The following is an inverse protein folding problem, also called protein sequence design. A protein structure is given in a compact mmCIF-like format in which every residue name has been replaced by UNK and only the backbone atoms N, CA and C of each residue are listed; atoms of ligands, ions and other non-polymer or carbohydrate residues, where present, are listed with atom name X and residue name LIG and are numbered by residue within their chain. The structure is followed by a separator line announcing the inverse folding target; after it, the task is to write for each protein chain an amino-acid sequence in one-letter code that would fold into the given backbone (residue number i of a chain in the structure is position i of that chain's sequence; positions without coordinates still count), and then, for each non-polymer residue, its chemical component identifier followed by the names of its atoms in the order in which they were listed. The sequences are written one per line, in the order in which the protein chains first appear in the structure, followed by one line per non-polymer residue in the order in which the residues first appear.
data_IF_012312926908
#
_entry.id   IF_012312926908
#
_cell.length_a   1.000
_cell.length_b   1.000
_cell.length_c   1.000
_cell.angle_alpha   90.00
_cell.angle_beta   90.00
_cell.angle_gamma   90.00
#
_symmetry.space_group_name_H-M   'P 1'
#
loop_
_entity.id
_entity.type
_entity.pdbx_description
1 polymer ?
#
# COMPACT_ATOMS: atom_id res chain seq x y z
N UNK A 1 9.55 7.93 35.41
CA UNK A 1 9.99 8.12 34.35
C UNK A 1 10.05 6.45 34.02
N UNK A 2 9.22 6.22 33.13
CA UNK A 2 9.82 5.07 32.78
C UNK A 2 11.19 4.69 31.60
N UNK A 3 12.24 4.45 31.75
CA UNK A 3 13.14 4.18 30.68
C UNK A 3 12.63 3.92 29.38
N UNK A 4 12.87 4.81 28.65
CA UNK A 4 12.92 4.52 27.04
C UNK A 4 13.51 3.24 26.62
N UNK A 5 13.21 2.12 27.21
CA UNK A 5 13.81 1.03 26.08
C UNK A 5 12.74 0.89 24.45
N UNK A 6 14.14 1.43 24.48
CA UNK A 6 14.21 1.66 22.31
C UNK A 6 14.25 0.31 22.44
N UNK A 7 13.06 -0.31 21.77
CA UNK A 7 13.64 -2.01 21.37
C UNK A 7 14.58 -1.92 20.60
N UNK A 8 15.49 -3.31 20.77
CA UNK A 8 16.09 -3.68 19.32
C UNK A 8 15.79 -3.93 18.61
N UNK A 9 16.92 -3.34 17.41
CA UNK A 9 16.13 -4.10 16.12
C UNK A 9 15.88 -4.95 15.85
N UNK A 10 14.45 -5.98 15.21
CA UNK A 10 14.27 -7.26 15.64
C UNK A 10 13.67 -7.63 13.75
N UNK A 11 14.18 -6.78 12.83
CA UNK A 11 13.65 -6.82 11.14
C UNK A 11 14.72 -6.99 10.68
N UNK A 12 15.18 -8.28 10.59
CA UNK A 12 16.30 -8.63 8.85
C UNK A 12 15.42 -8.12 7.81
N UNK A 13 16.42 -8.46 6.56
CA UNK A 13 15.91 -8.69 5.11
C UNK A 13 14.53 -9.08 5.19
N UNK A 14 14.62 -10.41 5.53
CA UNK A 14 13.39 -11.14 4.89
C UNK A 14 11.86 -10.33 5.41
N UNK A 15 12.18 -10.13 6.94
CA UNK A 15 11.04 -9.70 7.75
C UNK A 15 10.44 -8.14 7.33
N UNK A 16 11.76 -7.07 6.66
CA UNK A 16 11.21 -6.12 6.04
C UNK A 16 11.17 -6.53 4.57
N UNK A 17 11.69 -7.14 4.08
CA UNK A 17 10.86 -7.46 2.58
C UNK A 17 9.38 -8.16 2.63
N UNK A 18 9.11 -8.98 3.68
CA UNK A 18 7.47 -9.28 3.57
C UNK A 18 6.88 -7.85 4.08
N UNK A 19 7.05 -6.99 4.50
CA UNK A 19 6.70 -6.10 4.52
C UNK A 19 5.97 -5.15 3.04
N UNK A 20 7.11 -4.81 2.67
CA UNK A 20 7.09 -4.16 1.57
C UNK A 20 6.59 -4.78 0.31
N UNK A 21 6.78 -6.08 0.08
CA UNK A 21 5.95 -6.97 -0.73
C UNK A 21 4.69 -7.51 -0.24
N UNK A 22 4.22 -7.61 1.14
CA UNK A 22 3.34 -8.63 1.55
C UNK A 22 2.09 -7.17 1.81
N UNK A 23 2.26 -6.00 1.55
CA UNK A 23 1.72 -4.97 1.43
C UNK A 23 1.29 -4.83 0.04
N UNK A 24 2.21 -5.05 -0.76
CA UNK A 24 1.95 -4.70 -2.18
C UNK A 24 0.97 -5.50 -2.84
N UNK A 25 1.30 -7.07 -2.40
CA UNK A 25 0.20 -8.33 -2.51
C UNK A 25 -0.94 -8.45 -1.91
N UNK A 26 -1.68 -7.44 -2.02
CA UNK A 26 -2.87 -7.37 -1.35
C UNK A 26 -4.45 -7.91 -2.11
N UNK A 27 -5.03 -7.30 -2.03
CA UNK A 27 -6.34 -7.42 -3.40
C UNK A 27 -6.14 -6.98 -4.35
N UNK A 28 -5.25 -6.34 -5.14
CA UNK A 28 -5.53 -5.17 -6.23
C UNK A 28 -4.74 -6.42 -7.22
N UNK A 29 -4.34 -7.13 -6.86
CA UNK A 29 -3.31 -8.18 -7.81
C UNK A 29 -4.86 -9.62 -8.11
N UNK A 30 -5.33 -9.42 -7.56
CA UNK A 30 -6.45 -10.70 -7.75
C UNK A 30 -7.55 -9.98 -8.51
N UNK A 31 -7.88 -9.07 -8.88
CA UNK A 31 -8.44 -8.59 -10.14
C UNK A 31 -7.83 -8.01 -11.37
N UNK A 32 -6.11 -7.83 -10.94
CA UNK A 32 -5.53 -7.65 -12.06
C UNK A 32 -5.55 -7.63 -13.80
N UNK A 33 -6.12 -9.53 -13.89
CA UNK A 33 -6.21 -9.98 -15.03
C UNK A 33 -7.65 -9.53 -15.64
N UNK A 34 -8.83 -9.48 -15.02
CA UNK A 34 -10.21 -8.52 -15.38
C UNK A 34 -9.76 -7.25 -15.81
N UNK A 35 -9.46 -5.94 -14.65
CA UNK A 35 -8.63 -4.88 -15.38
C UNK A 35 -7.80 -4.88 -16.89
N UNK A 36 -7.28 -5.78 -16.91
CA UNK A 36 -6.45 -5.86 -18.02
C UNK A 36 -6.55 -6.26 -19.13
N UNK A 37 -7.55 -7.51 -18.97
CA UNK A 37 -8.39 -7.99 -20.08
C UNK A 37 -8.78 -7.04 -21.46
N UNK A 38 -9.10 -5.69 -20.90
CA UNK A 38 -9.60 -4.53 -22.24
C UNK A 38 -8.40 -4.45 -23.00
N UNK A 39 -7.62 -4.30 -22.48
CA UNK A 39 -5.69 -3.70 -23.09
C UNK A 39 -4.98 -4.66 -23.54
N UNK A 40 -5.41 -6.19 -23.32
CA UNK A 40 -4.88 -7.23 -24.13
C UNK A 40 -3.06 -7.38 -23.62
N UNK A 41 -2.25 -7.55 -24.75
CA UNK A 41 -0.70 -7.03 -23.94
C UNK A 41 -0.13 -6.07 -23.99
N UNK A 42 -1.04 -5.03 -24.30
CA UNK A 42 -0.76 -3.79 -24.22
C UNK A 42 -0.79 -3.48 -22.25
N UNK A 43 -2.04 -4.41 -21.88
CA UNK A 43 -2.54 -4.32 -20.61
C UNK A 43 -1.36 -5.03 -19.65
N UNK A 44 -0.53 -6.16 -20.43
CA UNK A 44 0.55 -7.13 -19.63
C UNK A 44 1.83 -5.95 -19.65
N UNK A 45 2.07 -5.44 -20.92
CA UNK A 45 3.22 -4.41 -20.62
C UNK A 45 2.80 -3.17 -19.95
N UNK A 46 1.82 -3.03 -19.68
CA UNK A 46 1.77 -1.82 -18.23
C UNK A 46 2.15 -2.48 -17.01
N UNK A 47 2.03 -3.85 -16.60
CA UNK A 47 2.65 -3.88 -15.61
C UNK A 47 4.16 -3.77 -15.76
N UNK A 48 5.19 -4.31 -16.47
CA UNK A 48 6.19 -3.52 -16.94
C UNK A 48 6.97 -1.83 -16.62
N UNK A 49 5.79 -1.45 -17.40
CA UNK A 49 6.01 -0.14 -17.15
C UNK A 49 6.10 0.50 -15.51
N UNK A 50 4.35 -0.01 -15.02
CA UNK A 50 4.11 0.65 -13.43
C UNK A 50 5.22 -0.27 -13.17
N UNK A 51 6.12 -1.52 -13.01
CA UNK A 51 7.01 -2.00 -12.15
C UNK A 51 8.35 -1.35 -12.63
N UNK A 52 8.61 -0.61 -13.38
CA UNK A 52 9.70 0.12 -13.76
C UNK A 52 9.25 1.31 -12.96
N UNK A 53 8.52 1.95 -12.90
CA UNK A 53 8.06 3.24 -12.32
C UNK A 53 8.21 3.03 -10.89
N UNK A 54 7.81 2.00 -9.91
CA UNK A 54 7.84 1.44 -8.94
C UNK A 54 9.33 1.37 -8.35
N UNK A 55 10.40 0.84 -9.53
CA UNK A 55 11.80 0.85 -8.93
C UNK A 55 11.94 1.99 -9.19
N UNK A 56 11.97 2.79 -9.69
CA UNK A 56 12.29 4.74 -9.97
C UNK A 56 12.18 4.85 -8.42
N UNK A 57 10.82 4.80 -7.65
CA UNK A 57 10.66 5.22 -6.95
C UNK A 57 11.43 4.51 -5.79
N UNK A 58 11.54 3.40 -5.95
CA UNK A 58 12.22 2.26 -4.87
C UNK A 58 13.64 2.61 -5.12
N UNK A 59 14.41 3.16 -6.11
CA UNK A 59 15.84 3.53 -5.68
C UNK A 59 16.05 4.84 -5.31
N UNK A 60 14.71 6.03 -5.57
CA UNK A 60 14.99 7.23 -4.76
C UNK A 60 14.64 7.25 -3.39
N UNK A 61 13.60 6.24 -2.65
CA UNK A 61 13.57 5.68 -1.47
C UNK A 61 14.94 5.15 -0.82
N UNK A 62 15.00 4.39 -1.42
CA UNK A 62 16.90 3.51 -1.12
C UNK A 62 17.79 5.01 -1.00
N UNK A 63 18.17 5.64 -1.52
CA UNK A 63 18.86 6.64 -1.01
C UNK A 63 18.80 7.91 -0.53
N UNK A 64 17.59 7.87 0.00
CA UNK A 64 16.80 8.94 1.10
C UNK A 64 17.19 8.15 2.19
N UNK A 65 16.86 6.66 2.29
CA UNK A 65 16.80 5.93 3.68
C UNK A 65 18.39 5.86 4.06
N UNK A 66 18.77 6.03 3.19
CA UNK A 66 20.61 5.79 3.55
C UNK A 66 21.23 7.05 4.11
N UNK A 67 20.60 8.23 4.08
CA UNK A 67 20.90 9.44 4.71
C UNK A 67 19.78 9.91 5.85
N UNK A 68 19.07 9.50 6.24
CA UNK A 68 17.69 9.54 6.60
C UNK A 68 16.94 8.31 7.16
N UNK A 69 17.83 7.57 7.87
CA UNK A 69 17.50 6.25 8.40
C UNK A 69 16.22 6.10 9.79
N UNK A 70 15.21 7.30 9.40
CA UNK A 70 14.19 7.59 10.88
C UNK A 70 12.95 6.78 10.31
N UNK A 71 12.56 6.60 11.64
CA UNK A 71 10.83 6.09 11.41
C UNK A 71 10.07 7.20 10.69
N UNK A 72 9.09 6.87 9.93
CA UNK A 72 8.34 7.66 9.20
C UNK A 72 8.42 7.75 7.78
N UNK A 73 9.48 7.05 7.10
CA UNK A 73 9.27 6.83 5.70
C UNK A 73 9.15 8.04 4.56
N UNK A 74 8.49 7.74 4.31
CA UNK A 74 8.48 9.54 3.44
C UNK A 74 7.82 10.72 4.24
N UNK A 75 7.24 10.57 4.80
CA UNK A 75 6.98 11.53 5.83
C UNK A 75 8.74 12.45 6.77
N UNK A 76 9.33 11.55 6.98
CA UNK A 76 10.33 11.96 7.56
C UNK A 76 11.28 12.61 6.32
N UNK A 77 11.28 12.23 5.19
CA UNK A 77 12.05 12.54 3.98
C UNK A 77 11.48 14.01 3.97
N UNK A 78 10.26 14.06 3.50
CA UNK A 78 9.70 15.11 3.31
C UNK A 78 9.78 16.41 4.21
N UNK A 79 9.95 16.20 5.44
CA UNK A 79 10.33 16.77 6.94
C UNK A 79 11.66 17.44 6.52
N UNK A 80 12.92 16.33 6.45
CA UNK A 80 14.25 16.92 6.45
C UNK A 80 14.55 17.77 4.97
N UNK A 81 13.63 17.46 3.92
CA UNK A 81 13.66 18.11 2.49
C UNK A 81 13.71 19.63 2.40
N UNK A 82 12.16 19.51 2.93
CA UNK A 82 11.11 20.48 2.28
C UNK A 82 10.15 21.35 3.93
N UNK A 83 10.59 20.59 5.03
CA UNK A 83 9.87 21.35 6.43
C UNK A 83 8.96 20.80 6.95
N UNK A 84 8.42 20.89 7.92
CA UNK A 84 7.02 20.60 8.33
C UNK A 84 5.87 20.59 8.24
N UNK A 85 5.46 21.76 6.90
CA UNK A 85 4.51 21.68 6.58
C UNK A 85 4.20 20.71 5.56
N UNK A 86 5.28 20.10 4.34
CA UNK A 86 5.00 19.30 3.46
C UNK A 86 5.18 17.97 4.08
N UNK A 87 5.68 17.74 5.49
CA UNK A 87 5.85 16.22 6.34
C UNK A 87 4.16 16.45 6.52
N UNK A 88 3.97 17.27 7.32
CA UNK A 88 2.27 17.42 8.01
C UNK A 88 1.76 16.80 7.03
N UNK A 89 1.48 17.62 5.59
CA UNK A 89 0.37 16.62 4.41
C UNK A 89 0.81 15.65 4.11
N UNK A 90 2.28 15.44 3.72
CA UNK A 90 2.62 13.99 3.68
C UNK A 90 2.06 12.45 4.32
N UNK A 91 2.49 12.73 6.18
CA UNK A 91 1.54 12.50 7.20
C UNK A 91 0.18 12.10 6.96
N UNK A 92 -0.72 13.41 6.48
CA UNK A 92 -1.86 13.79 6.85
C UNK A 92 -2.49 12.67 5.65
N UNK A 93 -1.90 12.83 4.01
CA UNK A 93 -2.69 11.98 3.49
C UNK A 93 -2.30 10.55 3.27
N UNK A 94 -1.13 10.37 4.08
CA UNK A 94 -0.91 9.00 4.14
C UNK A 94 -1.67 8.26 4.81
N UNK A 95 -2.03 8.58 5.89
CA UNK A 95 -3.02 8.18 7.14
C UNK A 95 -4.07 7.90 6.50
N UNK A 96 -4.68 8.84 6.06
CA UNK A 96 -6.34 9.27 5.15
C UNK A 96 -5.91 7.55 3.83
N UNK A 97 -5.24 7.61 3.52
CA UNK A 97 -5.01 6.22 2.66
C UNK A 97 -4.85 4.88 3.26
N UNK A 98 -4.27 4.59 4.44
CA UNK A 98 -4.18 3.76 4.97
C UNK A 98 -5.42 3.06 5.32
N UNK A 99 -6.31 4.18 6.70
CA UNK A 99 -7.28 4.12 7.30
C UNK A 99 -8.72 3.23 6.09
N UNK A 100 -8.92 3.84 4.83
CA UNK A 100 -9.49 3.34 4.07
C UNK A 100 -8.90 2.18 3.22
N UNK A 101 -7.87 1.92 2.61
CA UNK A 101 -7.20 1.03 2.39
C UNK A 101 -7.64 -0.56 3.50
N UNK A 102 -6.94 0.03 5.13
CA UNK A 102 -7.79 -1.15 6.24
C UNK A 102 -8.79 -1.64 5.38
N UNK A 103 -10.20 -0.58 5.58
CA UNK A 103 -11.41 -0.98 5.46
C UNK A 103 -11.64 -1.39 3.86
N UNK A 104 -11.28 -1.43 2.95
CA UNK A 104 -11.25 -1.84 1.78
C UNK A 104 -11.18 -3.33 2.02
N UNK A 105 -9.72 -3.91 2.20
CA UNK A 105 -9.23 -5.09 2.73
C UNK A 105 -10.03 -6.11 3.37
N UNK A 106 -10.27 -5.04 4.30
CA UNK A 106 -11.38 -6.10 5.68
C UNK A 106 -13.12 -6.22 4.62
N UNK A 107 -13.31 -5.61 3.67
CA UNK A 107 -14.38 -6.21 2.98
C UNK A 107 -14.10 -6.63 1.82
N UNK A 108 -12.86 -6.96 1.38
CA UNK A 108 -13.02 -7.70 0.43
C UNK A 108 -12.89 -9.32 0.53
N UNK A 109 -12.06 -9.07 1.90
CA UNK A 109 -11.93 -10.87 2.96
C UNK A 109 -13.43 -11.49 2.90
N UNK A 110 -14.05 -10.07 3.13
CA UNK A 110 -15.47 -11.29 3.48
C UNK A 110 -15.86 -11.43 1.74
N UNK A 111 -15.63 -10.68 0.73
CA UNK A 111 -16.29 -11.31 -0.42
C UNK A 111 -15.50 -12.78 -0.65
N UNK A 112 -13.92 -13.18 -0.41
CA UNK A 112 -13.79 -14.42 -0.73
C UNK A 112 -14.00 -15.30 0.57
N UNK A 113 -14.98 -15.13 1.26
CA UNK A 113 -15.05 -16.01 2.55
C UNK A 113 -16.21 -16.42 2.07
N UNK A 114 -16.74 -15.73 1.10
CA UNK A 114 -18.90 -16.17 0.88
C UNK A 114 -18.43 -16.92 0.32
N UNK A 115 -16.97 -17.37 -0.29
CA UNK A 115 -16.85 -19.03 -1.00
C UNK A 115 -17.12 -20.25 -0.10
N UNK A 116 -16.97 -19.66 1.14
CA UNK A 116 -17.65 -20.86 1.90
C UNK A 116 -18.32 -20.66 3.39
N UNK A 117 -18.55 -19.30 2.76
CA UNK A 117 -19.90 -19.51 3.48
C UNK A 117 -20.95 -18.60 2.69
N UNK A 118 -21.87 -19.36 1.91
CA UNK A 118 -22.51 -18.61 1.00
C UNK A 118 -23.83 -17.71 1.77
N UNK A 119 -23.91 -16.33 1.22
CA UNK A 119 -24.52 -15.09 1.62
C UNK A 119 -24.01 -14.66 3.09
N UNK A 120 -23.09 -15.26 3.36
CA UNK A 120 -22.29 -13.86 3.93
C UNK A 120 -21.94 -12.57 3.69
N UNK A 121 -21.92 -12.27 2.37
CA UNK A 121 -21.89 -10.59 1.65
C UNK A 121 -22.69 -10.08 1.52
N UNK A 122 -24.15 -10.91 1.53
CA UNK A 122 -25.73 -10.44 1.33
C UNK A 122 -26.11 -9.90 2.70
N UNK A 123 -25.30 -10.46 3.71
CA UNK A 123 -25.74 -10.05 5.20
C UNK A 123 -24.91 -8.99 5.62
N UNK A 124 -25.48 -7.74 5.85
CA UNK A 124 -24.37 -6.52 6.19
C UNK A 124 -24.19 -6.45 7.56
N UNK A 125 -24.76 -7.31 8.49
CA UNK A 125 -24.46 -7.65 9.82
C UNK A 125 -23.49 -8.81 10.15
N UNK A 126 -23.36 -9.70 9.39
CA UNK A 126 -22.63 -10.83 9.32
C UNK A 126 -21.39 -10.25 8.73
N UNK A 127 -21.25 -9.42 7.81
CA UNK A 127 -20.27 -8.71 6.78
C UNK A 127 -19.40 -7.96 7.52
N UNK A 128 -19.85 -7.14 8.46
CA UNK A 128 -20.03 -5.74 9.12
C UNK A 128 -18.95 -6.53 10.81
N UNK A 129 -19.51 -7.66 11.49
CA UNK A 129 -19.03 -8.34 12.20
C UNK A 129 -17.75 -9.24 12.13
N UNK A 130 -17.69 -9.61 10.93
CA UNK A 130 -16.11 -10.52 10.22
C UNK A 130 -15.23 -9.45 9.85
N UNK A 131 -15.44 -8.38 8.78
CA UNK A 131 -14.24 -7.10 9.16
C UNK A 131 -13.99 -6.33 10.15
N UNK A 132 -15.01 -6.18 11.13
CA UNK A 132 -14.66 -5.59 12.22
C UNK A 132 -13.96 -6.80 13.53
N UNK A 133 -14.08 -7.77 13.34
CA UNK A 133 -13.51 -8.72 13.83
C UNK A 133 -11.89 -8.80 13.43
N UNK A 134 -11.40 -8.89 11.74
CA UNK A 134 -10.37 -9.06 11.37
C UNK A 134 -9.70 -7.41 11.57
N UNK A 135 -9.96 -6.54 11.69
CA UNK A 135 -9.43 -5.18 11.68
C UNK A 135 -8.97 -5.70 13.39
N UNK A 136 -9.96 -5.53 13.95
CA UNK A 136 -9.69 -6.05 15.64
C UNK A 136 -8.21 -6.67 16.23
N UNK A 137 -8.18 -8.06 15.64
CA UNK A 137 -7.27 -8.70 15.32
C UNK A 137 -5.99 -8.43 14.85
N UNK A 138 -6.19 -7.48 14.05
CA UNK A 138 -4.56 -6.99 13.53
C UNK A 138 -4.59 -5.96 14.50
N UNK A 139 -5.15 -5.24 14.75
CA UNK A 139 -4.87 -4.03 16.34
C UNK A 139 -4.36 -4.81 17.19
N UNK A 140 -4.77 -5.75 17.34
CA UNK A 140 -4.02 -6.29 18.70
C UNK A 140 -2.74 -7.33 18.48
N UNK A 141 -2.93 -8.04 17.18
CA UNK A 141 -1.80 -8.39 17.01
C UNK A 141 -0.49 -7.12 16.75
N UNK A 142 -0.47 -5.95 16.34
CA UNK A 142 0.28 -4.95 16.46
C UNK A 142 0.19 -4.24 17.91
N UNK A 143 -0.73 -4.46 18.91
CA UNK A 143 -0.02 -4.45 19.88
C UNK A 143 1.13 -5.23 20.55
N UNK A 144 0.91 -6.23 20.08
CA UNK A 144 1.78 -7.10 21.34
C UNK A 144 3.24 -6.90 20.65
N UNK A 145 3.54 -6.50 19.54
CA UNK A 145 4.63 -5.90 18.81
C UNK A 145 5.09 -5.81 17.60
N UNK A 146 6.02 -5.14 16.94
CA UNK A 146 6.66 -5.48 15.37
C UNK A 146 7.08 -6.33 15.27
N UNK A 147 7.77 -6.71 15.88
CA UNK A 147 8.26 -8.84 16.02
C UNK A 147 7.19 -9.28 15.60
N UNK A 148 6.67 -9.52 16.45
CA UNK A 148 5.60 -10.34 15.80
C UNK A 148 4.44 -10.41 14.52
N UNK A 149 4.18 -9.11 14.61
CA UNK A 149 3.37 -8.71 13.16
C UNK A 149 4.90 -8.59 12.34
N UNK A 150 5.80 -8.31 12.11
CA UNK A 150 6.67 -9.16 11.18
C UNK A 150 7.04 -10.28 10.96
N UNK A 151 7.20 -11.18 11.83
CA UNK A 151 6.99 -12.66 11.69
C UNK A 151 5.61 -13.54 10.99
N UNK A 152 4.48 -12.47 11.57
CA UNK A 152 3.54 -12.91 10.72
C UNK A 152 3.58 -12.31 9.14
N UNK A 153 3.79 -11.30 9.33
CA UNK A 153 3.98 -10.59 7.86
C UNK A 153 4.89 -11.85 6.77
N UNK A 154 5.87 -12.52 6.93
CA UNK A 154 6.70 -13.07 6.63
C UNK A 154 6.37 -14.25 6.29
N UNK A 155 5.42 -14.80 6.99
CA UNK A 155 4.58 -16.10 6.96
C UNK A 155 3.48 -16.08 5.94
N UNK A 156 2.64 -14.62 6.02
CA UNK A 156 1.79 -14.47 5.49
C UNK A 156 2.34 -14.84 3.68
N UNK A 157 3.02 -13.38 3.44
CA UNK A 157 3.60 -13.28 2.31
C UNK A 157 4.35 -14.63 1.61
N UNK A 158 5.36 -15.34 2.07
CA UNK A 158 5.29 -16.50 1.31
C UNK A 158 4.22 -17.39 1.22
N UNK A 159 3.52 -17.65 2.03
CA UNK A 159 2.09 -18.49 1.30
C UNK A 159 0.97 -17.91 0.80
N UNK A 160 0.91 -16.51 0.37
CA UNK A 160 0.49 -15.85 -0.30
C UNK A 160 1.02 -16.00 -2.00
N UNK A 161 2.32 -15.70 -1.83
CA UNK A 161 2.71 -15.84 -3.44
C UNK A 161 3.02 -17.29 -3.60
N UNK A 162 2.98 -18.38 -3.02
CA UNK A 162 2.74 -19.83 -4.01
C UNK A 162 1.52 -19.81 -4.25
N UNK A 163 0.14 -19.86 -3.91
CA UNK A 163 -0.55 -19.82 -4.98
C UNK A 163 -0.53 -18.58 -6.68
N UNK A 164 -0.27 -17.43 -6.07
CA UNK A 164 -0.41 -17.01 -7.39
C UNK A 164 0.48 -17.34 -8.16
N UNK A 165 1.42 -17.95 -8.16
CA UNK A 165 2.98 -18.70 -9.07
C UNK A 165 2.33 -19.93 -9.57
N UNK A 166 1.67 -20.35 -8.74
CA UNK A 166 1.10 -21.68 -8.83
C UNK A 166 -0.32 -21.65 -10.10
N UNK A 167 -1.07 -21.02 -9.70
CA UNK A 167 -2.25 -20.64 -10.78
C UNK A 167 -1.59 -19.84 -12.07
N UNK A 168 -0.75 -18.51 -11.62
CA UNK A 168 0.05 -18.20 -13.05
C UNK A 168 0.86 -19.02 -14.42
N UNK A 169 1.57 -20.07 -12.92
CA UNK A 169 1.96 -21.29 -13.57
C UNK A 169 2.05 -21.72 -14.85
N UNK A 170 0.89 -23.01 -13.79
CA UNK A 170 -0.44 -23.31 -14.00
C UNK A 170 -0.59 -22.92 -15.53
N UNK A 171 -1.02 -22.08 -15.90
CA UNK A 171 -2.00 -21.53 -17.09
C UNK A 171 -0.78 -21.27 -18.45
N UNK A 172 0.54 -21.08 -18.11
CA UNK A 172 1.18 -21.55 -19.31
C UNK A 172 1.70 -22.48 -19.82
N UNK A 173 1.14 -24.03 -18.92
CA UNK A 173 1.45 -25.44 -19.63
C UNK A 173 0.01 -26.24 -19.46
N UNK A 174 -0.99 -25.42 -19.47
CA UNK A 174 -2.91 -25.67 -19.73
C UNK A 174 -2.53 -26.24 -20.94
N UNK A 175 -2.96 -26.93 -21.66
CA UNK A 175 -3.05 -27.27 -23.23
C UNK A 175 -4.02 -26.45 -23.83
N UNK A 176 -2.85 -25.95 -24.70
CA UNK A 176 -3.68 -24.38 -25.95
C UNK A 176 -3.39 -23.58 -25.15
N UNK A 177 -2.14 -22.76 -25.72
CA UNK A 177 -2.44 -21.12 -25.40
C UNK A 177 -3.23 -20.46 -26.25
N UNK A 178 -4.58 -20.89 -25.90
CA UNK A 178 -5.74 -21.15 -26.72
C UNK A 178 -6.17 -19.35 -26.70
N UNK A 179 -6.15 -19.00 -25.31
CA UNK A 179 -6.30 -17.47 -25.34
C UNK A 179 -5.12 -16.29 -25.52
N UNK A 180 -3.83 -16.67 -25.98
CA UNK A 180 -2.97 -15.70 -26.12
C UNK A 180 -3.32 -13.97 -26.72
N UNK A 181 -3.85 -13.35 -25.45
CA UNK A 181 -3.78 -11.78 -25.78
C UNK A 181 -3.77 -11.05 -27.09
N UNK A 182 -4.69 -10.54 -27.33
CA UNK A 182 -4.00 -9.92 -28.84
C UNK A 182 -3.18 -8.57 -28.15
N UNK A 183 -2.53 -8.33 -29.30
CA UNK A 183 -1.41 -6.74 -28.74
C UNK A 183 -2.31 -5.69 -28.23
N UNK A 184 -3.52 -5.13 -29.02
CA UNK A 184 -3.79 -3.88 -28.18
C UNK A 184 -5.28 -4.07 -28.83
N UNK A 185 -6.20 -4.82 -28.07
CA UNK A 185 -7.41 -5.18 -28.47
C UNK A 185 -8.56 -4.13 -28.65
N UNK A 186 -8.13 -2.54 -28.40
CA UNK A 186 -8.65 -1.78 -28.17
C UNK A 186 -8.65 -1.23 -29.67
N UNK A 187 -7.51 -1.16 -30.38
CA UNK A 187 -8.08 -0.33 -31.89
C UNK A 187 -7.48 1.14 -32.05
N UNK A 188 -7.38 1.41 -30.63
CA UNK A 188 -6.42 2.84 -30.02
C UNK A 188 -5.36 2.95 -30.25
N UNK A 189 -4.96 4.43 -30.36
CA UNK A 189 -2.93 4.41 -30.06
C UNK A 189 -2.56 3.97 -29.06
N UNK A 190 -1.75 2.97 -29.30
CA UNK A 190 -0.63 1.66 -28.06
C UNK A 190 -0.44 2.72 -26.70
N UNK A 191 -0.18 4.24 -26.76
CA UNK A 191 0.85 4.84 -25.67
C UNK A 191 -0.64 5.11 -24.96
N UNK A 192 -1.79 5.25 -25.33
CA UNK A 192 -2.86 5.71 -24.59
C UNK A 192 -3.06 4.91 -23.84
N UNK A 193 -3.26 3.49 -24.93
CA UNK A 193 -4.02 2.30 -23.94
C UNK A 193 -3.07 1.75 -22.87
N UNK A 194 -1.88 1.70 -23.22
CA UNK A 194 -0.41 1.67 -22.29
C UNK A 194 -0.58 2.53 -20.88
N UNK A 195 -0.58 3.87 -21.27
CA UNK A 195 -1.29 4.71 -20.14
C UNK A 195 -2.43 4.54 -19.18
N UNK A 196 -3.75 4.19 -19.89
CA UNK A 196 -4.67 3.87 -19.16
C UNK A 196 -4.79 2.43 -18.08
N UNK A 197 -3.95 1.18 -18.99
CA UNK A 197 -3.65 0.60 -18.28
C UNK A 197 -2.51 0.32 -16.80
N UNK A 198 -1.15 1.26 -17.25
CA UNK A 198 -0.72 1.74 -16.05
C UNK A 198 -1.01 2.07 -15.09
N UNK A 199 -2.00 3.46 -15.32
CA UNK A 199 -2.53 3.63 -14.23
C UNK A 199 -3.32 2.57 -13.09
N UNK A 200 -4.18 1.71 -13.86
CA UNK A 200 -4.65 0.86 -13.23
C UNK A 200 -4.17 -0.11 -12.29
N UNK A 201 -3.56 -0.25 -12.88
CA UNK A 201 -1.52 -1.42 -12.57
C UNK A 201 -1.40 -0.56 -11.62
N UNK A 202 -0.73 0.68 -10.58
CA UNK A 202 -0.28 1.39 -9.74
C UNK A 202 -0.74 1.03 -8.53
N UNK A 203 -2.83 0.78 -8.63
CA UNK A 203 -2.91 0.64 -7.24
C UNK A 203 -2.45 -0.58 -6.49
N UNK A 204 -2.05 -2.12 -7.42
CA UNK A 204 -1.34 -2.93 -6.96
C UNK A 204 -0.23 -3.09 -6.43
N UNK A 205 0.90 -2.04 -7.05
CA UNK A 205 2.29 -1.26 -6.71
C UNK A 205 2.44 -0.72 -5.40
N UNK A 206 1.51 0.23 -5.27
CA UNK A 206 1.70 0.96 -4.01
C UNK A 206 1.76 0.15 -2.53
N UNK A 207 2.66 0.47 -2.25
CA UNK A 207 3.26 -0.04 -0.45
C UNK A 207 4.66 -0.52 -0.37
N UNK A 208 5.56 0.10 -1.66
CA UNK A 208 6.83 -0.51 -1.60
C UNK A 208 7.66 0.64 -0.55
N UNK A 209 7.03 1.71 -0.37
CA UNK A 209 7.50 3.03 0.58
C UNK A 209 7.02 2.20 2.25
N UNK A 210 6.34 1.31 2.81
CA UNK A 210 6.02 0.61 3.80
C UNK A 210 7.23 -0.52 4.74
N UNK A 211 7.99 -0.86 3.60
CA UNK A 211 9.70 -1.06 4.37
C UNK A 211 10.61 -0.13 5.04
N UNK A 212 10.15 1.29 4.45
CA UNK A 212 10.50 2.61 5.09
C UNK A 212 10.20 2.89 5.83
N UNK A 213 9.15 2.62 6.44
CA UNK A 213 8.01 3.54 7.87
C UNK A 213 9.01 2.64 8.72
N UNK A 214 9.27 1.49 9.49
CA UNK A 214 9.78 0.92 10.56
C UNK A 214 11.30 1.20 10.38
N UNK A 215 12.19 2.28 10.37
CA UNK A 215 13.92 2.17 9.86
C UNK A 215 14.10 1.93 11.35
N UNK A 216 13.74 2.25 12.07
CA UNK A 216 14.57 1.99 13.81
C UNK A 216 14.21 0.15 14.07
N UNK A 217 13.32 -0.35 13.91
CA UNK A 217 13.00 -1.60 14.04
C UNK A 217 13.62 -2.49 13.06
N UNK A 218 14.61 -2.14 12.03
CA UNK A 218 15.12 -2.62 10.99
C UNK A 218 16.61 -2.80 11.44
N UNK A 219 16.99 -4.10 11.05
CA UNK A 219 18.60 -4.30 11.33
C UNK A 219 19.84 -3.72 10.01
N UNK A 220 20.19 -2.38 10.64
CA UNK A 220 21.25 -1.62 9.82
C UNK A 220 20.41 -1.15 8.49
N UNK A 221 19.56 -0.37 8.54
CA UNK A 221 18.75 0.22 7.69
C UNK A 221 19.21 0.72 6.57
N UNK A 222 19.92 1.42 6.81
CA UNK A 222 20.71 2.53 5.66
C UNK A 222 21.41 1.26 4.89
N UNK A 223 21.38 -0.09 4.43
CA UNK A 223 22.04 -1.43 4.24
C UNK A 223 20.79 -2.11 3.67
N UNK A 224 19.87 -2.72 4.77
CA UNK A 224 18.88 -3.41 4.40
C UNK A 224 17.84 -3.11 4.13
N UNK A 225 17.41 -2.23 3.74
CA UNK A 225 15.84 -1.36 3.03
C UNK A 225 16.42 -1.05 2.06
N UNK A 226 17.34 -0.82 1.60
CA UNK A 226 17.69 -0.27 -0.07
C UNK A 226 17.85 -1.74 -0.87
N UNK A 227 18.14 -2.50 -0.37
CA UNK A 227 18.14 -4.09 -0.59
C UNK A 227 16.78 -4.47 -1.05
N UNK A 228 16.03 -4.49 0.26
CA UNK A 228 14.76 -4.57 0.41
C UNK A 228 13.66 -4.08 -1.07
N UNK A 229 14.15 -2.56 -0.74
CA UNK A 229 12.95 -1.61 -1.85
C UNK A 229 13.14 -2.23 -3.56
N UNK A 230 14.62 -2.71 -3.70
CA UNK A 230 15.14 -2.86 -5.23
C UNK A 230 14.54 -4.10 -5.30
N UNK A 231 14.78 -5.20 -4.38
CA UNK A 231 14.30 -6.83 -4.60
C UNK A 231 12.63 -6.68 -4.59
N UNK A 232 11.89 -5.91 -3.44
CA UNK A 232 10.73 -5.94 -3.22
C UNK A 232 10.19 -5.63 -4.23
N UNK A 233 10.44 -4.67 -5.37
CA UNK A 233 10.05 -3.64 -6.66
C UNK A 233 10.23 -5.32 -7.44
N UNK A 234 10.98 -5.40 -7.81
CA UNK A 234 11.45 -7.00 -8.63
C UNK A 234 10.73 -8.07 -8.23
N UNK A 235 10.53 -8.40 -7.54
CA UNK A 235 9.71 -9.82 -7.10
C UNK A 235 8.21 -9.47 -7.47
N UNK A 236 7.48 -8.12 -7.07
CA UNK A 236 5.98 -8.08 -7.04
C UNK A 236 6.17 -7.91 -8.61
N UNK A 237 6.84 -7.22 -9.48
CA UNK A 237 6.86 -7.39 -11.03
C UNK A 237 6.85 -8.53 -12.04
N UNK A 238 7.76 -9.15 -11.47
CA UNK A 238 7.61 -10.44 -11.75
C UNK A 238 6.48 -11.40 -11.59
N UNK A 239 6.08 -11.76 -9.98
CA UNK A 239 5.12 -12.25 -9.45
C UNK A 239 3.58 -11.76 -10.09
N UNK A 240 3.26 -10.49 -10.62
CA UNK A 240 2.22 -9.89 -11.46
C UNK A 240 2.37 -10.61 -12.65
N UNK A 241 3.30 -9.89 -13.49
CA UNK A 241 3.35 -10.23 -14.60
C UNK A 241 3.14 -12.09 -15.33
N UNK A 242 3.60 -12.88 -14.06
CA UNK A 242 3.42 -14.04 -14.56
C UNK A 242 2.17 -14.78 -14.28
N UNK A 243 1.88 -14.41 -12.72
CA UNK A 243 0.09 -15.00 -11.99
C UNK A 243 -0.84 -13.98 -13.35
N UNK A 244 -0.67 -12.60 -13.79
CA UNK A 244 -1.63 -12.27 -14.52
C UNK A 244 -1.34 -12.64 -15.64
N UNK A 245 -0.79 -12.73 -16.71
CA UNK A 245 -0.62 -13.71 -17.86
C UNK A 245 -1.13 -15.12 -17.86
N UNK A 246 -0.53 -15.57 -16.63
CA UNK A 246 -0.70 -17.16 -16.81
C UNK A 246 -2.69 -16.98 -16.71
N UNK A 247 -3.12 -16.45 -15.88
CA UNK A 247 -4.61 -16.38 -15.83
C UNK A 247 -5.16 -15.61 -17.67
N UNK A 248 -4.72 -15.01 -17.83
CA UNK A 248 -4.99 -14.36 -18.97
C UNK A 248 -4.68 -15.67 -20.34
N UNK A 249 -4.00 -16.73 -19.96
CA UNK A 249 -3.99 -17.97 -20.82
C UNK A 249 -4.69 -18.72 -20.99
N UNK A 250 -5.25 -18.46 -19.59
CA UNK A 250 -6.65 -19.44 -19.21
C UNK A 250 -7.81 -19.34 -19.44
N UNK A 251 -8.32 -17.77 -19.58
CA UNK A 251 -9.36 -17.52 -19.29
C UNK A 251 -9.86 -16.48 -20.80
N UNK A 252 -10.78 -16.48 -21.48
CA UNK A 252 -10.92 -15.90 -22.14
C UNK A 252 -11.27 -14.39 -22.08
N UNK A 253 -10.71 -13.37 -22.76
CA UNK A 253 -10.95 -11.91 -22.34
C UNK A 253 -12.31 -11.25 -22.11
N UNK A 254 -13.11 -11.93 -22.42
CA UNK A 254 -14.23 -11.35 -22.57
C UNK A 254 -15.18 -11.94 -21.52
N UNK A 255 -14.35 -13.08 -20.43
CA UNK A 255 -15.08 -13.79 -19.25
C UNK A 255 -14.52 -12.73 -18.32
N UNK A 256 -12.83 -12.49 -18.50
CA UNK A 256 -12.21 -11.42 -17.59
C UNK A 256 -12.51 -10.71 -17.29
N UNK A 257 -12.82 -9.91 -18.55
CA UNK A 257 -13.07 -7.83 -18.81
C UNK A 257 -14.98 -8.04 -17.88
N UNK A 258 -15.47 -8.79 -17.36
CA UNK A 258 -16.76 -9.36 -16.65
C UNK A 258 -16.50 -9.74 -15.31
N UNK A 259 -15.63 -10.38 -14.97
CA UNK A 259 -14.95 -11.21 -13.68
C UNK A 259 -14.44 -10.35 -12.41
N UNK A 260 -15.73 -10.77 -11.68
CA UNK A 260 -15.44 -10.97 -9.83
C UNK A 260 -14.30 -11.12 -9.17
N UNK A 261 -13.36 -12.48 -10.19
CA UNK A 261 -13.08 -13.53 -9.46
C UNK A 261 -11.69 -13.76 -10.70
N UNK A 262 -11.18 -13.66 -11.15
CA UNK A 262 -10.60 -14.03 -12.07
C UNK A 262 -9.56 -15.00 -11.86
N UNK A 263 -9.11 -14.89 -10.90
CA UNK A 263 -7.65 -16.00 -10.46
C UNK A 263 -8.78 -17.25 -10.08
N UNK A 264 -10.27 -17.13 -9.62
CA UNK A 264 -10.83 -18.00 -9.43
C UNK A 264 -11.09 -18.82 -10.45
N UNK A 265 -11.15 -18.16 -11.67
CA UNK A 265 -11.88 -18.75 -12.81
C UNK A 265 -11.05 -19.92 -13.16
N UNK A 266 -9.94 -19.16 -13.68
CA UNK A 266 -8.23 -19.90 -14.10
C UNK A 266 -8.52 -21.11 -13.26
N UNK A 267 -8.90 -20.78 -11.79
CA UNK A 267 -8.08 -22.31 -10.95
C UNK A 267 -9.60 -22.84 -11.17
N UNK A 268 -10.34 -22.50 -11.35
CA UNK A 268 -12.07 -23.49 -12.14
C UNK A 268 -11.56 -24.53 -13.67
N UNK A 269 -10.74 -23.55 -14.33
CA UNK A 269 -10.85 -23.64 -15.46
C UNK A 269 -9.82 -24.80 -15.79
N UNK A 270 -8.54 -24.78 -15.11
CA UNK A 270 -7.46 -25.95 -14.72
C UNK A 270 -7.33 -26.91 -13.42
N UNK A 271 -8.27 -26.70 -12.45
CA UNK A 271 -8.05 -27.50 -11.60
C UNK A 271 -9.87 -27.77 -10.99
N UNK A 272 -10.81 -27.43 -11.74
CA UNK A 272 -11.72 -27.99 -11.50
C UNK A 272 -12.36 -27.12 -10.05
N UNK A 273 -13.39 -27.20 -9.97
CA UNK A 273 -14.22 -26.29 -8.63
C UNK A 273 -13.73 -26.04 -7.46
N UNK A 274 -12.62 -27.48 -6.98
CA UNK A 274 -11.48 -27.31 -5.88
C UNK A 274 -10.36 -25.95 -6.12
N UNK A 275 -10.08 -25.60 -7.69
CA UNK A 275 -9.37 -24.47 -7.27
C UNK A 275 -9.67 -23.27 -7.16
N UNK A 276 -11.07 -23.11 -7.37
CA UNK A 276 -11.63 -21.62 -7.07
C UNK A 276 -11.37 -21.41 -5.10
N UNK A 277 -12.22 -22.64 -4.61
CA UNK A 277 -11.56 -22.57 -3.29
C UNK A 277 -10.13 -22.42 -2.84
N UNK A 278 -9.14 -23.12 -3.33
CA UNK A 278 -7.92 -22.97 -3.19
C UNK A 278 -6.99 -21.15 -3.42
N UNK A 279 -7.56 -21.30 -4.75
CA UNK A 279 -7.60 -19.39 -4.53
C UNK A 279 -8.34 -18.65 -3.45
N UNK A 280 -9.44 -19.15 -3.19
CA UNK A 280 -9.82 -17.86 -2.14
C UNK A 280 -9.11 -17.95 -0.77
N UNK A 281 -8.51 -19.24 -0.29
CA UNK A 281 -8.10 -19.27 1.05
C UNK A 281 -6.56 -18.73 0.18
N UNK A 282 -6.03 -18.75 -0.75
CA UNK A 282 -4.96 -17.54 -0.79
C UNK A 282 -5.22 -16.68 -0.68
N UNK A 283 -6.09 -15.73 -1.48
CA UNK A 283 -6.77 -14.46 -1.50
C UNK A 283 -6.72 -13.97 0.00
N UNK A 284 -7.59 -14.77 0.39
CA UNK A 284 -7.59 -14.31 2.16
C UNK A 284 -6.37 -14.42 2.79
N UNK A 285 -5.28 -15.19 2.60
CA UNK A 285 -4.20 -14.78 3.06
C UNK A 285 -3.45 -13.61 2.69
N UNK A 286 -3.87 -13.55 1.62
CA UNK A 286 -3.04 -11.92 0.97
C UNK A 286 -3.72 -11.26 1.91
N UNK A 287 -5.40 -11.37 1.68
CA UNK A 287 -5.34 -10.06 2.54
C UNK A 287 -5.39 -10.03 4.04
N UNK A 288 -5.20 -10.45 4.81
CA UNK A 288 -4.95 -10.49 6.06
C UNK A 288 -3.35 -10.43 6.33
N UNK A 289 -2.33 -10.38 5.54
CA UNK A 289 -1.32 -10.35 5.99
C UNK A 289 -0.96 -8.56 5.17
N UNK A 290 -1.95 -8.20 3.61
CA UNK A 290 -1.17 -7.03 3.80
C UNK A 290 -2.35 -5.75 4.64
N UNK A 291 -3.76 -5.76 5.77
CA UNK A 291 -3.71 -5.69 6.87
C UNK A 291 -3.08 -5.19 7.85
N UNK A 292 -2.28 -6.82 8.00
CA UNK A 292 -1.35 -6.80 8.65
C UNK A 292 0.03 -5.82 8.93
N UNK A 293 0.67 -5.59 7.58
CA UNK A 293 1.18 -4.60 6.43
C UNK A 293 0.55 -3.01 7.46
N UNK A 294 -0.33 -3.11 6.58
CA UNK A 294 -1.22 -1.65 6.73
C UNK A 294 -1.51 -1.31 8.19
N UNK A 295 -1.73 -1.99 9.22
CA UNK A 295 -1.95 -1.44 10.48
C UNK A 295 -0.81 -0.91 11.00
N UNK A 296 0.27 -1.71 10.61
CA UNK A 296 1.84 -1.56 11.37
C UNK A 296 2.17 0.11 11.13
N UNK A 297 2.17 0.01 9.72
CA UNK A 297 2.40 1.45 9.02
C UNK A 297 1.66 2.72 9.62
N UNK A 298 0.13 2.49 9.49
CA UNK A 298 -0.78 3.40 9.74
C UNK A 298 -1.06 3.62 11.14
N UNK A 299 -0.33 3.19 12.03
CA UNK A 299 -0.15 3.53 13.34
C UNK A 299 1.29 4.22 13.47
N UNK A 300 2.62 4.00 12.63
CA UNK A 300 3.92 4.67 12.65
C UNK A 300 3.78 5.80 12.13
N UNK A 301 2.97 6.08 11.02
CA UNK A 301 3.19 7.41 10.63
C UNK A 301 2.64 8.86 11.38
N UNK A 302 1.84 8.53 11.88
CA UNK A 302 1.31 9.76 12.75
C UNK A 302 1.91 9.88 13.85
N UNK A 303 2.28 8.96 14.42
CA UNK A 303 3.53 8.47 15.70
C UNK A 303 4.72 9.07 15.22
N UNK A 304 5.12 8.77 14.12
CA UNK A 304 6.56 9.92 13.64
C UNK A 304 5.88 10.75 14.32
N UNK A 305 5.12 11.65 13.50
CA UNK A 305 5.12 12.97 12.88
C UNK A 305 4.56 13.19 15.09
N UNK A 306 3.70 12.63 15.58
CA UNK A 306 3.52 13.31 16.81
C UNK A 306 5.10 13.21 17.88
N UNK A 307 6.36 12.49 17.38
CA UNK A 307 7.47 12.50 18.12
C UNK A 307 8.17 13.95 17.60
N UNK A 308 7.87 14.48 16.17
CA UNK A 308 8.29 15.36 15.75
C UNK A 308 7.71 16.88 16.18
N UNK A 309 6.54 16.59 17.04
CA UNK A 309 5.91 17.37 17.24
C UNK A 309 4.59 18.63 16.45
N UNK A 310 4.27 17.67 15.09
CA UNK A 310 3.73 17.94 14.19
C UNK A 310 2.47 17.07 14.21
N UNK A 311 2.09 16.75 15.46
CA UNK A 311 0.56 15.91 15.41
C UNK A 311 0.48 15.94 17.14
N UNK A 312 -0.80 15.33 17.86
CA UNK A 312 -0.98 15.12 18.71
C UNK A 312 -0.02 14.35 19.74
N UNK A 313 0.64 14.79 21.03
CA UNK A 313 1.50 13.43 21.79
C UNK A 313 1.17 12.62 22.02
N UNK A 314 -0.26 12.39 22.71
CA UNK A 314 -0.90 10.84 22.29
C UNK A 314 -0.64 10.14 21.36
N UNK A 315 -0.29 10.76 20.38
CA UNK A 315 0.23 9.50 19.06
C UNK A 315 1.51 9.01 19.33
N UNK A 316 2.66 9.80 20.17
CA UNK A 316 3.98 9.41 20.26
C UNK A 316 4.39 8.80 21.40
N UNK A 317 3.32 7.95 22.45
CA UNK A 317 2.93 7.06 23.40
C UNK A 317 3.05 5.72 22.96
N UNK A 318 4.24 5.12 23.45
CA UNK A 318 4.52 3.99 23.49
C UNK A 318 4.30 3.14 24.60
N UNK A 319 3.46 2.12 24.25
CA UNK A 319 3.12 0.72 25.10
C UNK A 319 4.20 -0.40 25.91
N UNK A 320 4.26 -0.70 26.87
CA UNK A 320 5.66 -1.55 27.20
C UNK A 320 5.70 -2.49 26.05
N UNK A 321 5.34 -2.81 25.06
CA UNK A 321 5.56 -3.73 24.01
C UNK A 321 6.38 -2.62 22.85
N UNK A 322 6.77 -1.29 23.21
CA UNK A 322 7.18 -0.58 22.35
C UNK A 322 6.03 -0.15 20.96
N UNK A 323 4.82 -0.46 21.18
CA UNK A 323 4.26 0.38 20.10
C UNK A 323 3.10 1.15 20.72
N UNK A 324 3.30 2.01 19.21
CA UNK A 324 2.11 3.26 19.37
C UNK A 324 0.73 3.36 19.88
N UNK A 325 0.58 2.60 20.93
CA UNK A 325 -1.08 2.46 21.21
C UNK A 325 -2.19 3.12 21.06
N UNK A 326 -1.94 4.23 21.05
CA UNK A 326 -3.06 4.97 20.65
C UNK A 326 -3.47 5.83 19.54
N UNK A 327 -1.96 5.04 18.37
CA UNK A 327 -2.14 5.30 16.90
C UNK A 327 -2.86 4.31 16.63
N UNK A 328 -2.81 2.76 17.31
CA UNK A 328 -3.35 1.55 16.69
C UNK A 328 -4.87 1.97 16.60
N UNK A 329 -5.43 2.23 18.06
CA UNK A 329 -6.67 2.59 18.48
C UNK A 329 -7.36 3.38 17.56
N UNK A 330 -7.22 4.51 17.38
CA UNK A 330 -7.54 5.82 16.76
C UNK A 330 -7.23 5.22 15.05
N UNK A 331 -6.41 4.37 14.49
CA UNK A 331 -6.75 3.90 13.68
C UNK A 331 -8.00 2.63 13.08
N UNK A 332 -8.39 1.60 14.21
CA UNK A 332 -9.08 0.82 14.49
C UNK A 332 -10.20 1.08 14.52
N UNK A 333 -10.90 2.21 15.47
CA UNK A 333 -11.94 3.43 15.46
C UNK A 333 -11.98 3.74 14.10
N UNK A 334 -11.04 4.65 13.32
CA UNK A 334 -11.67 5.21 11.97
C UNK A 334 -11.80 3.72 11.03
N UNK A 335 -11.20 2.80 11.05
CA UNK A 335 -11.64 2.13 9.59
C UNK A 335 -12.85 1.16 10.43
N UNK A 336 -13.18 1.22 11.68
CA UNK A 336 -14.67 1.16 12.33
C UNK A 336 -15.87 1.47 11.46
N UNK A 337 -15.32 2.80 11.76
CA UNK A 337 -16.49 4.01 11.28
C UNK A 337 -16.31 4.27 9.57
N UNK A 338 -15.67 3.97 9.09
CA UNK A 338 -15.52 3.45 7.18
C UNK A 338 -16.27 1.90 7.20
N UNK A 339 -16.13 0.75 8.22
CA UNK A 339 -16.70 -0.05 7.66
C UNK A 339 -18.38 -0.14 7.97
N UNK A 340 -18.84 0.67 9.70
CA UNK A 340 -20.30 0.96 9.37
C UNK A 340 -20.87 1.80 8.08
N UNK A 341 -19.94 3.13 7.64
CA UNK A 341 -20.14 3.75 6.47
C UNK A 341 -20.50 2.77 5.47
N UNK A 342 -19.97 1.83 4.56
CA UNK A 342 -19.78 0.53 3.88
C UNK A 342 -21.47 -0.23 3.66
N UNK A 343 -21.18 -0.38 5.20
CA UNK A 343 -22.28 -1.73 5.43
C UNK A 343 -23.72 -1.21 6.01
N UNK A 344 -24.25 0.26 6.00
CA UNK A 344 -25.13 1.00 6.53
C UNK A 344 -25.78 1.36 4.80
N UNK A 345 -26.70 1.09 4.59
CA UNK A 345 -28.26 1.18 3.47
C UNK A 345 -27.86 2.97 3.42
N UNK A 346 -27.79 3.66 2.43
CA UNK A 346 -27.61 4.64 1.88
C UNK A 346 -26.48 5.61 2.35
N UNK A 347 -25.22 5.21 2.90
CA UNK A 347 -23.90 5.69 3.48
C UNK A 347 -22.72 4.69 2.24
N UNK A 348 -23.00 3.49 2.17
CA UNK A 348 -22.07 3.06 1.12
C UNK A 348 -21.25 4.17 0.09
N UNK A 349 -21.85 4.79 -0.57
CA UNK A 349 -21.56 6.04 -1.50
C UNK A 349 -20.63 7.00 -1.17
N UNK A 350 -20.53 7.42 0.26
CA UNK A 350 -19.61 8.59 1.21
C UNK A 350 -18.47 7.29 1.54
N UNK A 351 -18.83 6.11 1.42
CA UNK A 351 -17.16 4.80 1.60
C UNK A 351 -16.54 5.01 0.59
N UNK A 352 -17.83 4.88 -1.04
CA UNK A 352 -16.85 4.25 -2.29
C UNK A 352 -15.98 5.78 -2.49
N UNK A 353 -16.53 7.05 -2.05
CA UNK A 353 -16.23 8.24 -2.57
C UNK A 353 -14.85 8.47 -1.57
N UNK A 354 -15.20 8.12 -0.35
CA UNK A 354 -13.47 8.39 0.45
C UNK A 354 -12.34 7.06 0.33
N UNK A 355 -13.04 6.36 -0.72
CA UNK A 355 -11.93 5.03 -1.00
C UNK A 355 -11.75 5.97 -2.47
N UNK A 356 -12.20 6.25 -3.23
CA UNK A 356 -11.54 7.38 -4.53
C UNK A 356 -10.86 8.15 -4.23
N UNK A 357 -11.13 9.14 -3.18
CA UNK A 357 -9.98 10.02 -2.38
C UNK A 357 -8.61 9.98 -1.82
N UNK A 358 -8.70 8.13 -1.37
CA UNK A 358 -7.45 7.49 -0.79
C UNK A 358 -6.71 7.21 -1.90
N UNK A 359 -6.92 6.95 -3.02
CA UNK A 359 -6.05 6.19 -4.04
C UNK A 359 -5.03 7.12 -4.42
N UNK A 360 -5.61 8.61 -4.13
CA UNK A 360 -4.07 9.68 -4.40
C UNK A 360 -3.33 10.17 -3.41
N UNK A 361 -4.11 9.89 -2.28
CA UNK A 361 -3.15 10.51 -0.86
C UNK A 361 -1.44 9.09 -1.07
N UNK A 362 -2.10 8.40 -1.48
CA UNK A 362 -0.42 7.30 -1.85
C UNK A 362 1.01 7.85 -2.52
N UNK A 363 0.28 9.09 -3.43
CA UNK A 363 0.94 9.14 -4.74
C UNK A 363 1.91 10.63 -4.43
N UNK A 364 0.96 11.13 -3.62
CA UNK A 364 1.67 12.95 -3.33
C UNK A 364 2.93 12.50 -2.13
N UNK A 365 2.72 11.72 -1.11
CA UNK A 365 4.17 11.01 -0.22
C UNK A 365 5.86 10.79 -0.80
N UNK A 366 5.19 10.01 -2.50
CA UNK A 366 6.36 9.86 -3.45
C UNK A 366 6.66 11.10 -4.20
N UNK A 367 6.30 12.15 -4.43
CA UNK A 367 6.13 13.03 -5.04
C UNK A 367 6.80 14.16 -4.26
N UNK A 368 6.70 14.22 -2.92
CA UNK A 368 7.41 15.01 -1.80
C UNK A 368 8.58 14.51 -1.87
N UNK A 369 8.33 12.85 -1.70
CA UNK A 369 9.80 12.78 -1.23
C UNK A 369 10.90 13.02 -2.62
N UNK A 370 10.51 12.53 -3.48
CA UNK A 370 11.20 13.43 -5.19
C UNK A 370 11.79 14.31 -4.85
N UNK A 371 10.93 15.26 -4.77
CA UNK A 371 11.32 16.97 -4.61
C UNK A 371 12.62 17.26 -2.89
N UNK A 372 12.20 16.63 -1.82
CA UNK A 372 13.02 16.32 -0.63
C UNK A 372 14.08 16.07 -1.33
N UNK A 373 14.41 15.05 -2.37
CA UNK A 373 15.97 13.79 -2.59
C UNK A 373 16.53 15.31 -3.24
N UNK A 374 15.83 16.24 -4.11
CA UNK A 374 16.39 17.24 -4.94
C UNK A 374 16.63 18.76 -4.32
N UNK A 375 15.84 18.58 -3.18
CA UNK A 375 16.03 19.74 -2.47
C UNK A 375 17.23 19.45 -1.20
N UNK A 376 17.45 18.44 -0.67
CA UNK A 376 18.66 17.65 0.15
C UNK A 376 20.25 17.67 -0.59
N UNK A 377 20.00 17.21 -2.11
CA UNK A 377 20.86 17.50 -2.53
C UNK A 377 21.86 18.39 -3.46
N UNK A 378 21.11 19.64 -2.79
CA UNK A 378 21.40 20.93 -3.07
C UNK A 378 22.39 21.61 -2.17
N UNK A 379 21.62 21.47 -0.96
CA UNK A 379 22.39 21.47 0.58
C UNK A 379 23.45 20.80 1.08
N UNK A 380 24.01 20.29 0.66
CA UNK A 380 25.02 19.47 0.50
C UNK A 380 26.37 19.99 0.02
N UNK A 381 26.04 20.83 -0.80
CA UNK A 381 26.95 22.09 -1.58
C UNK A 381 27.98 21.00 -2.82
N UNK A 382 27.74 19.82 -2.77
CA UNK A 382 28.74 19.16 -3.68
C UNK A 382 27.39 19.08 -5.01
N UNK A 383 28.18 19.01 -6.27
CA UNK A 383 27.32 19.03 -7.48
C UNK A 383 26.68 17.71 -7.58
N UNK A 384 25.26 17.76 -7.06
CA UNK A 384 24.96 16.29 -7.12
C UNK A 384 24.81 14.93 -7.99
N UNK A 385 25.53 14.05 -8.09
CA UNK A 385 25.71 13.53 -8.98
C UNK A 385 24.16 13.44 -9.90
N UNK A 386 24.61 13.40 -11.28
CA UNK A 386 23.73 13.80 -12.04
C UNK A 386 22.45 12.85 -12.57
N UNK A 387 23.43 11.34 -12.27
CA UNK A 387 22.41 10.13 -11.79
C UNK A 387 21.36 10.52 -10.96
N UNK A 388 21.99 10.87 -10.14
CA UNK A 388 20.92 10.55 -8.68
C UNK A 388 19.71 11.72 -8.76
N UNK A 389 20.04 12.82 -9.48
CA UNK A 389 19.54 13.92 -9.97
C UNK A 389 18.36 13.64 -10.85
N UNK A 390 18.56 12.94 -12.43
CA UNK A 390 18.14 12.17 -12.92
C UNK A 390 16.97 11.11 -12.80
N UNK A 391 17.42 10.22 -11.79
CA UNK A 391 16.59 9.23 -11.37
C UNK A 391 15.05 9.89 -10.48
N UNK A 392 15.68 10.78 -9.39
CA UNK A 392 14.69 11.41 -8.33
C UNK A 392 13.46 12.28 -9.32
N UNK A 393 14.09 12.94 -10.85
CA UNK A 393 13.36 13.57 -12.06
C UNK A 393 12.24 12.34 -12.34
N UNK A 394 12.90 11.16 -12.54
CA UNK A 394 12.29 10.56 -13.41
C UNK A 394 10.88 9.96 -12.36
N UNK A 395 11.21 9.87 -11.33
CA UNK A 395 10.55 9.11 -10.22
C UNK A 395 9.18 10.30 -9.84
N UNK A 396 9.74 11.50 -9.68
CA UNK A 396 8.60 12.67 -9.75
C UNK A 396 7.83 12.35 -11.02
N UNK A 397 8.26 12.51 -12.63
CA UNK A 397 7.73 12.27 -13.34
C UNK A 397 6.78 11.41 -13.51
N UNK A 398 7.72 10.25 -13.20
CA UNK A 398 6.64 9.21 -13.55
C UNK A 398 4.83 8.84 -12.36
N UNK A 399 5.36 9.40 -11.00
CA UNK A 399 4.58 9.70 -9.94
C UNK A 399 3.14 10.87 -10.45
N UNK A 400 3.53 12.04 -11.04
CA UNK A 400 2.73 13.21 -11.32
C UNK A 400 1.84 12.31 -12.65
N UNK A 401 3.00 11.59 -13.81
CA UNK A 401 1.91 10.61 -14.72
C UNK A 401 0.72 10.11 -14.35
N UNK A 402 0.83 9.07 -12.94
CA UNK A 402 -0.47 8.31 -12.69
C UNK A 402 -1.04 9.63 -11.63
N UNK A 403 -0.69 10.34 -11.02
CA UNK A 403 -1.55 11.03 -10.61
C UNK A 403 -2.46 11.88 -11.91
N UNK A 404 -1.81 12.46 -12.72
CA UNK A 404 -2.86 12.97 -14.22
C UNK A 404 -3.32 11.79 -14.84
N UNK A 405 -3.14 10.60 -14.75
CA UNK A 405 -3.90 9.61 -15.22
C UNK A 405 -5.37 9.16 -14.59
N UNK A 406 -5.33 9.38 -13.22
CA UNK A 406 -6.00 8.63 -12.28
C UNK A 406 -7.33 9.52 -12.58
N UNK A 407 -7.71 10.57 -13.61
CA UNK A 407 -9.44 11.49 -13.35
C UNK A 407 -8.78 12.67 -12.67
N UNK A 408 -9.52 13.69 -13.61
CA UNK A 408 -9.63 14.84 -13.24
C UNK A 408 -10.33 14.86 -11.61
N UNK A 409 -11.38 13.93 -12.17
CA UNK A 409 -12.15 14.31 -10.45
C UNK A 409 -11.56 14.02 -9.22
N UNK A 410 -11.06 12.61 -9.68
CA UNK A 410 -9.96 11.83 -8.15
C UNK A 410 -9.13 13.16 -8.20
N UNK A 411 -8.51 13.59 -9.27
CA UNK A 411 -7.05 14.78 -8.75
C UNK A 411 -7.79 15.95 -8.28
N UNK A 412 -8.83 16.29 -8.28
CA UNK A 412 -9.86 17.66 -7.95
C UNK A 412 -9.91 17.40 -6.47
N UNK A 413 -10.51 15.88 -6.24
CA UNK A 413 -11.18 15.77 -4.81
C UNK A 413 -10.15 15.13 -3.73
N UNK A 414 -9.15 14.96 -4.15
CA UNK A 414 -8.02 14.13 -3.95
C UNK A 414 -6.92 15.38 -3.36
N UNK A 415 -7.00 16.64 -3.96
CA UNK A 415 -6.26 17.43 -4.09
C UNK A 415 -7.51 18.60 -3.12
N UNK A 416 -8.38 18.82 -2.84
CA UNK A 416 -9.49 19.33 -1.63
C UNK A 416 -8.94 18.52 -0.41
N UNK A 417 -9.13 16.95 -0.34
CA UNK A 417 -8.66 16.11 0.55
C UNK A 417 -7.79 16.85 1.52
N UNK A 418 -6.43 16.88 0.39
CA UNK A 418 -4.99 17.50 1.03
C UNK A 418 -5.10 19.06 1.46
N UNK A 419 -5.75 19.81 1.23
CA UNK A 419 -6.26 21.06 1.53
C UNK A 419 -7.29 21.01 2.90
N UNK A 420 -8.00 20.22 2.84
CA UNK A 420 -8.87 20.08 4.15
C UNK A 420 -7.85 19.58 5.66
N UNK A 421 -6.35 19.34 5.09
CA UNK A 421 -5.40 18.79 6.37
C UNK A 421 -5.26 20.10 6.99
N UNK A 422 -5.14 21.12 5.95
CA UNK A 422 -4.54 23.27 6.41
C UNK A 422 -5.30 23.64 7.53
N UNK A 423 -6.15 23.57 7.77
CA UNK A 423 -6.76 24.00 9.27
C UNK A 423 -6.28 23.43 10.06
N UNK A 424 -6.49 22.05 10.08
CA UNK A 424 -6.04 20.84 11.22
C UNK A 424 -4.61 21.24 11.45
N UNK A 425 -3.71 21.28 10.32
CA UNK A 425 -1.99 21.98 10.80
C UNK A 425 -2.27 23.06 11.61
N UNK A 426 -2.51 24.23 11.34
CA UNK A 426 -2.93 25.35 11.84
C UNK A 426 -3.31 25.63 13.60
N UNK A 427 -4.61 24.68 13.58
CA UNK A 427 -4.66 24.14 14.78
C UNK A 427 -3.86 23.74 15.74
N UNK A 428 -3.59 22.53 15.01
CA UNK A 428 -1.97 21.84 15.89
C UNK A 428 -0.86 22.91 16.33
N UNK A 429 -0.35 23.19 15.49
CA UNK A 429 0.59 24.38 15.16
C UNK A 429 0.44 25.32 16.37
N UNK A 430 -0.45 25.88 16.81
CA UNK A 430 -0.98 26.78 17.77
C UNK A 430 -0.68 25.45 19.30
N UNK A 431 -1.79 24.55 19.20
CA UNK A 431 -1.89 23.48 20.98
C UNK A 431 -0.73 22.93 21.10
N UNK A 432 -0.02 22.62 19.86
CA UNK A 432 0.93 21.75 20.36
C UNK A 432 2.59 22.13 20.65
N UNK A 433 2.05 23.41 20.08
CA UNK A 433 3.44 24.90 20.62
C UNK A 433 2.96 25.04 22.32
N UNK A 434 1.82 25.22 22.81
CA UNK A 434 1.36 25.26 24.12
C UNK A 434 2.02 24.36 25.25
N UNK A 435 1.82 23.23 24.46
CA UNK A 435 1.43 21.93 25.39
C UNK A 435 3.16 21.82 25.95
N UNK A 436 3.68 22.11 24.91
CA UNK A 436 5.34 21.59 24.47
C UNK A 436 6.29 22.95 25.35
N UNK A 437 5.25 23.97 25.84
CA UNK A 437 6.06 25.23 26.53
C UNK A 437 5.19 25.22 28.17
N UNK A 438 4.12 24.32 28.02
CA UNK A 438 3.71 23.56 29.64
C UNK A 438 4.41 22.61 30.25
N UNK A 439 5.05 21.42 29.74
CA UNK A 439 6.03 20.29 30.06
C UNK A 439 7.00 21.02 30.05
N UNK A 440 7.54 22.12 30.00
CA UNK A 440 9.24 22.58 30.47
C UNK A 440 9.34 24.10 31.58
N UNK A 441 8.06 23.95 31.81
CA UNK A 441 7.45 25.13 33.14
C UNK A 441 7.37 24.38 34.32
N UNK A 442 7.01 22.80 33.81
CA UNK A 442 6.75 22.18 35.19
C UNK A 442 8.20 21.37 35.38
#
# INVERSE_FOLDING_TARGET
MAENVTPKPCMGFWRTWALGVGMMIGSGIFMMPALLAPFGGLGLMSILVTGGGTLLIALMLSRLTKVIPKVGGPYAYAREGLGDFAAFLTMWGYSLSIWTAVAAVAVGFVGYLDVFVPGLAADPLGSLAVSLSLVWAFVALNIKGVQESSSFQLITTILKILPLLLIGGLGFFHQGVDYMPEVNPTGGNPLSALSAAAILTMWAFVGIECATIPAEDVIEPEKTIPRVLFWGAVTVTLVYLVSTFGVMLVVPAEVLATSTSPFSDAATAVMGPFGAKFVAIGAMISMVGALNAMVLVGAQTPMAAARDKLFPLSFAKMSRNGTPLFSLIVLGLLATVLLLLNYTKGLRGAFEFLLLLSTLSVLIPYAFSAVAELVLLRKVGKAAPLQTTLLSLAAFVYTTWVIAGSGYETVFWGFILLLAGMPVYAWLHVHVTEETQGEVAE
#
